data_IF_525533558770
#
_entry.id   IF_525533558770
#
_cell.length_a   1.000
_cell.length_b   1.000
_cell.length_c   1.000
_cell.angle_alpha   90.00
_cell.angle_beta   90.00
_cell.angle_gamma   90.00
#
_symmetry.space_group_name_H-M   'P 1'
#
loop_
_entity.id
_entity.type
_entity.pdbx_description
1 polymer ?
#
# COMPACT_ATOMS: atom_id res chain seq x y z
N UNK A 1 1.38 16.25 9.02
CA UNK A 1 1.54 15.01 10.06
C UNK A 1 1.48 14.11 8.41
N UNK A 2 2.32 13.05 8.46
CA UNK A 2 2.21 11.97 7.34
C UNK A 2 1.14 10.79 7.64
N UNK A 3 0.53 11.08 6.35
CA UNK A 3 -0.90 9.92 6.76
C UNK A 3 -0.41 8.60 5.97
N UNK A 4 0.32 8.52 5.34
CA UNK A 4 1.07 7.14 5.03
C UNK A 4 2.64 7.02 4.54
N UNK A 5 3.66 6.41 4.73
CA UNK A 5 4.98 6.39 4.94
C UNK A 5 5.48 4.64 5.05
N UNK A 6 7.22 4.92 4.40
CA UNK A 6 7.48 4.03 4.65
C UNK A 6 8.10 3.69 6.33
N UNK A 7 8.33 2.28 6.58
CA UNK A 7 8.61 2.28 7.84
C UNK A 7 9.98 0.67 7.87
N UNK A 8 11.32 1.00 7.62
CA UNK A 8 12.00 -0.46 7.43
C UNK A 8 11.54 -1.76 6.98
N UNK A 9 11.22 -1.55 5.69
CA UNK A 9 10.50 -2.64 5.09
C UNK A 9 9.42 -2.86 4.79
N UNK A 10 8.29 -1.77 5.59
CA UNK A 10 7.00 -1.45 5.54
C UNK A 10 6.70 -0.34 5.72
N UNK A 11 5.27 -0.61 4.80
CA UNK A 11 4.67 0.86 4.61
C UNK A 11 3.09 0.58 5.87
N UNK A 12 3.09 1.68 6.64
CA UNK A 12 2.54 2.38 7.95
C UNK A 12 1.56 3.85 7.26
N UNK A 13 0.53 3.28 7.96
CA UNK A 13 -0.49 4.41 7.12
C UNK A 13 -1.33 5.30 8.75
N UNK A 14 -2.21 5.66 9.22
CA UNK A 14 -3.14 6.16 9.79
C UNK A 14 -4.14 5.66 9.07
N UNK A 15 -5.16 5.06 10.27
CA UNK A 15 -6.27 4.04 10.35
C UNK A 15 -7.37 5.22 10.30
N UNK A 16 -7.66 6.31 9.55
CA UNK A 16 -8.73 6.96 9.22
C UNK A 16 -10.05 6.98 9.88
N UNK A 17 -10.71 5.68 9.87
CA UNK A 17 -11.95 5.13 10.49
C UNK A 17 -11.91 5.62 11.78
N UNK A 18 -10.72 5.39 12.42
CA UNK A 18 -10.86 5.67 14.09
C UNK A 18 -10.56 7.14 14.22
N UNK A 19 -10.43 7.77 13.77
CA UNK A 19 -10.65 9.25 13.85
C UNK A 19 -11.93 9.54 13.51
N UNK A 20 -12.11 11.35 14.86
CA UNK A 20 -11.03 11.18 16.08
C UNK A 20 -11.30 11.19 17.09
N UNK A 21 -11.76 9.81 17.33
CA UNK A 21 -11.56 8.85 18.66
C UNK A 21 -10.64 8.00 18.65
N UNK A 22 -9.43 7.89 18.04
CA UNK A 22 -7.97 7.37 18.60
C UNK A 22 -7.47 7.31 17.05
N UNK A 23 -5.94 7.78 17.41
CA UNK A 23 -4.85 7.81 16.74
C UNK A 23 -4.20 6.23 16.43
N UNK A 24 -4.93 5.56 15.58
CA UNK A 24 -4.46 4.27 15.44
C UNK A 24 -3.88 3.75 14.15
N UNK A 25 -2.26 3.13 13.80
CA UNK A 25 -1.43 3.20 13.65
C UNK A 25 -1.93 1.60 12.68
N UNK A 26 -1.84 1.42 11.37
CA UNK A 26 -1.45 0.14 10.80
C UNK A 26 -0.11 -0.03 10.21
N UNK A 27 0.01 -1.22 10.20
CA UNK A 27 1.52 -1.82 9.41
C UNK A 27 0.86 -2.85 8.17
N UNK A 28 1.90 -2.54 7.25
CA UNK A 28 1.36 -3.41 5.70
C UNK A 28 2.50 -3.68 5.29
N UNK A 29 3.02 -5.10 5.25
CA UNK A 29 3.70 -5.84 5.18
C UNK A 29 4.22 -5.97 3.42
N UNK A 30 2.64 -6.48 2.95
CA UNK A 30 2.93 -6.99 1.71
C UNK A 30 1.82 -6.00 1.01
N UNK A 31 1.67 -5.84 -0.41
CA UNK A 31 0.84 -4.88 -1.28
C UNK A 31 -0.26 -5.30 -1.25
N UNK A 32 -0.68 -6.43 -0.44
CA UNK A 32 -2.45 -6.64 -0.38
C UNK A 32 -2.73 -5.97 0.45
N UNK A 33 -1.74 -6.22 2.03
CA UNK A 33 -2.69 -5.41 3.25
C UNK A 33 -2.77 -3.66 3.13
N UNK A 34 -2.14 -3.52 2.00
CA UNK A 34 -2.37 -1.88 1.54
C UNK A 34 -3.45 -1.87 0.57
N UNK A 35 -3.46 -2.67 -0.62
CA UNK A 35 -5.06 -2.85 -1.20
C UNK A 35 -5.93 -2.90 -0.63
N UNK A 36 -5.81 -3.32 1.14
CA UNK A 36 -6.82 -3.48 1.87
C UNK A 36 -7.28 -2.48 2.75
N UNK A 37 -6.17 -1.94 3.29
CA UNK A 37 -6.26 -0.21 3.10
C UNK A 37 -7.19 0.71 2.41
N UNK A 38 -7.03 0.45 1.26
CA UNK A 38 -7.24 1.28 0.29
C UNK A 38 -8.73 0.68 0.45
N UNK A 39 -9.01 -0.33 -0.50
CA UNK A 39 -10.49 -0.60 -0.38
C UNK A 39 -11.71 -0.52 0.65
N UNK A 40 -11.18 -0.84 2.17
CA UNK A 40 -11.41 -0.49 2.98
C UNK A 40 -11.38 1.00 3.95
N UNK A 41 -10.65 1.80 3.03
CA UNK A 41 -11.10 3.27 3.82
C UNK A 41 -10.37 3.63 4.83
N UNK A 42 -9.31 3.04 5.25
CA UNK A 42 -8.34 3.50 6.42
C UNK A 42 -7.55 3.98 6.01
N UNK A 43 -7.51 4.06 4.46
CA UNK A 43 -6.98 5.42 3.86
C UNK A 43 -7.30 5.77 2.92
N UNK A 44 -7.72 7.05 2.54
CA UNK A 44 -8.41 7.84 1.56
C UNK A 44 -7.92 9.19 1.79
N UNK A 45 -8.40 9.82 0.49
CA UNK A 45 -8.07 10.71 -0.15
C UNK A 45 -7.11 10.83 -1.51
N UNK A 46 -7.26 11.18 -2.64
CA UNK A 46 -6.84 10.80 -3.72
C UNK A 46 -5.09 11.08 -4.04
N UNK A 47 -4.90 11.95 -3.38
CA UNK A 47 -3.29 12.03 -3.49
C UNK A 47 -3.00 11.05 -2.22
N UNK A 48 -3.26 10.76 -1.32
CA UNK A 48 -2.54 10.11 -0.23
C UNK A 48 -2.62 7.95 -0.72
N UNK A 49 -4.08 8.12 -1.24
CA UNK A 49 -3.82 6.55 -1.81
C UNK A 49 -2.82 6.80 -3.30
N UNK A 50 -2.32 7.36 -3.99
CA UNK A 50 -2.04 7.49 -4.97
C UNK A 50 -0.25 7.65 -4.16
N UNK A 51 0.05 7.75 -3.23
CA UNK A 51 1.45 7.35 -2.86
C UNK A 51 1.23 6.01 -1.66
N UNK A 52 0.30 5.74 -1.22
CA UNK A 52 0.12 4.90 -0.74
C UNK A 52 0.16 3.23 -1.88
N UNK A 53 -0.30 3.57 -2.57
CA UNK A 53 -0.30 2.62 -3.97
C UNK A 53 1.44 2.58 -4.51
N UNK A 54 1.62 3.48 -4.63
CA UNK A 54 3.04 3.98 -5.22
C UNK A 54 4.09 2.96 -4.29
N UNK A 55 4.23 3.19 -2.86
CA UNK A 55 4.31 2.38 -1.43
C UNK A 55 4.19 0.87 -1.62
N UNK A 56 3.41 0.62 -2.22
CA UNK A 56 2.77 -0.73 -1.89
C UNK A 56 3.54 -1.49 -3.01
N UNK A 57 3.75 -0.85 -4.29
CA UNK A 57 4.74 -1.51 -5.65
C UNK A 57 6.10 -1.32 -4.98
N UNK A 58 6.88 -0.28 -4.41
CA UNK A 58 7.66 -0.19 -3.61
C UNK A 58 8.47 -1.88 -2.82
N UNK A 59 7.39 -1.74 -2.00
CA UNK A 59 6.59 -3.11 -1.00
C UNK A 59 6.99 -4.31 -1.63
N UNK A 60 6.28 -4.51 -3.06
CA UNK A 60 6.27 -5.81 -3.22
C UNK A 60 7.75 -5.79 -4.00
N UNK A 61 8.30 -4.58 -4.69
CA UNK A 61 9.69 -5.13 -5.05
C UNK A 61 10.84 -5.34 -3.63
N UNK A 62 10.38 -4.85 -3.05
CA UNK A 62 11.37 -5.03 -1.86
C UNK A 62 11.46 -6.23 -1.14
N UNK A 63 10.44 -6.96 -1.07
CA UNK A 63 10.07 -8.22 -0.80
C UNK A 63 10.01 -9.50 -1.45
N UNK A 64 10.26 -9.15 -3.08
CA UNK A 64 10.42 -10.01 -3.76
C UNK A 64 11.75 -10.65 -3.94
N UNK A 65 11.15 -12.40 -3.94
CA UNK A 65 12.65 -12.89 -4.25
C UNK A 65 12.57 -13.47 -5.35
N UNK A 66 12.20 -12.90 -6.75
CA UNK A 66 12.56 -13.00 -8.14
C UNK A 66 13.78 -12.63 -8.56
N UNK A 67 14.00 -14.71 -9.30
CA UNK A 67 15.34 -14.77 -9.75
C UNK A 67 15.51 -13.85 -10.86
N UNK A 68 15.03 -13.15 -11.27
CA UNK A 68 15.12 -12.84 -12.81
C UNK A 68 14.48 -11.20 -12.84
N UNK A 69 15.02 -10.41 -13.36
CA UNK A 69 13.92 -8.85 -13.95
C UNK A 69 12.70 -9.01 -14.51
N UNK A 70 12.60 -10.05 -15.45
CA UNK A 70 11.51 -10.77 -16.04
C UNK A 70 10.59 -11.14 -14.55
N UNK A 71 10.81 -12.15 -13.85
CA UNK A 71 10.06 -12.37 -13.28
C UNK A 71 9.26 -11.12 -12.35
N UNK A 72 10.44 -10.52 -11.48
CA UNK A 72 10.18 -9.36 -10.89
C UNK A 72 9.12 -8.35 -11.50
N UNK A 73 9.21 -7.97 -12.59
CA UNK A 73 8.40 -7.18 -13.77
C UNK A 73 7.09 -8.02 -14.02
N UNK A 74 6.98 -9.01 -14.04
CA UNK A 74 5.77 -10.06 -13.66
C UNK A 74 5.04 -9.90 -12.35
N UNK A 75 5.78 -9.70 -11.11
CA UNK A 75 5.21 -9.66 -9.87
C UNK A 75 4.49 -7.84 -9.62
N UNK A 76 5.45 -7.04 -10.15
CA UNK A 76 4.92 -5.68 -9.96
C UNK A 76 4.01 -5.24 -11.01
N UNK A 77 3.72 -6.08 -12.14
CA UNK A 77 2.80 -6.33 -12.60
C UNK A 77 1.03 -6.21 -12.44
N UNK A 78 1.18 -7.14 -11.61
CA UNK A 78 0.31 -8.12 -10.61
C UNK A 78 -0.03 -7.52 -9.59
N UNK A 79 0.77 -6.74 -9.10
CA UNK A 79 0.69 -5.74 -7.66
C UNK A 79 0.32 -5.31 -8.19
N UNK A 80 0.22 -4.07 -8.88
CA UNK A 80 0.08 -2.81 -9.91
C UNK A 80 -1.41 -3.08 -10.41
N UNK A 81 -1.85 -4.07 -10.99
CA UNK A 81 -3.15 -4.59 -11.39
C UNK A 81 -4.16 -4.38 -10.05
N UNK A 82 -3.69 -5.51 -9.18
CA UNK A 82 -4.15 -5.07 -7.90
C UNK A 82 -4.91 -4.15 -6.70
N UNK A 83 -3.91 -3.26 -7.18
CA UNK A 83 -3.88 -2.09 -6.83
C UNK A 83 -4.80 -0.86 -7.37
N UNK A 84 -4.70 -1.08 -8.58
CA UNK A 84 -5.84 -0.69 -9.73
C UNK A 84 -7.04 -0.67 -9.42
N UNK A 85 -6.70 -1.88 -9.31
CA UNK A 85 -8.65 -2.75 -9.01
C UNK A 85 -9.26 -1.63 -7.54
N UNK A 86 -8.68 -1.33 -6.42
CA UNK A 86 -9.09 -0.91 -5.25
C UNK A 86 -10.27 -0.19 -5.39
N UNK A 87 -10.08 1.17 -6.20
CA UNK A 87 -10.97 1.86 -5.97
C UNK A 87 -11.06 2.61 -7.80
N UNK A 88 -12.03 2.63 -9.18
CA UNK A 88 -11.76 2.68 -10.12
C UNK A 88 -12.46 3.77 -11.06
N UNK A 89 -13.08 4.52 -9.75
CA UNK A 89 -13.91 5.74 -9.85
C UNK A 89 -12.62 7.16 -10.21
#
# INVERSE_FOLDING_TARGET
MRTVWWDEGRVRLINQQRLPGALVYVTCEDYHRVATAITTMEIRGAPAIGVAAALALALAAHHSTAPSRVALLAELTAAAAALKGTRPT
#
